data_IF_584557041941
#
_entry.id   IF_584557041941
#
_cell.length_a   1.000
_cell.length_b   1.000
_cell.length_c   1.000
_cell.angle_alpha   90.00
_cell.angle_beta   90.00
_cell.angle_gamma   90.00
#
_symmetry.space_group_name_H-M   'P 1'
#
loop_
_entity.id
_entity.type
_entity.pdbx_description
1 polymer ?
#
# COMPACT_ATOMS: atom_id res chain seq x y z
N UNK A 1 -12.86 4.69 1.63
CA UNK A 1 -11.27 4.38 1.70
C UNK A 1 -10.87 4.23 0.04
N UNK A 2 -10.36 4.93 -0.58
CA UNK A 2 -10.08 4.53 -2.29
C UNK A 2 -8.59 4.59 -2.51
N UNK A 3 -7.73 3.30 -3.01
CA UNK A 3 -6.19 3.39 -2.97
C UNK A 3 -6.11 3.53 -4.53
N UNK A 4 -5.61 4.30 -5.23
CA UNK A 4 -5.08 4.47 -6.20
C UNK A 4 -3.54 4.90 -6.82
N UNK A 5 -3.01 5.09 -7.55
CA UNK A 5 -1.72 5.27 -8.22
C UNK A 5 -1.92 7.10 -8.38
N UNK A 6 -0.92 7.97 -7.85
CA UNK A 6 -0.82 8.84 -8.05
C UNK A 6 -0.14 9.67 -9.14
N UNK A 7 -0.15 10.70 -9.74
CA UNK A 7 0.47 11.13 -11.20
C UNK A 7 2.08 11.25 -10.55
N UNK A 8 2.67 11.19 -9.28
CA UNK A 8 4.10 11.18 -9.07
C UNK A 8 4.30 9.87 -8.85
N UNK A 9 3.72 8.47 -8.97
CA UNK A 9 3.50 6.99 -8.84
C UNK A 9 4.10 6.76 -7.48
N UNK A 10 3.43 7.56 -6.68
CA UNK A 10 3.30 7.35 -5.46
C UNK A 10 1.84 6.37 -5.03
N UNK A 11 2.14 5.68 -4.26
CA UNK A 11 0.28 4.87 -3.75
C UNK A 11 -0.08 6.08 -2.81
N UNK A 12 -1.16 6.10 -3.55
CA UNK A 12 -2.27 7.43 -2.55
C UNK A 12 -3.45 6.59 -2.15
N UNK A 13 -3.79 7.14 -0.92
CA UNK A 13 -5.13 6.79 -0.30
C UNK A 13 -6.28 8.40 0.00
N UNK A 14 -7.60 8.57 -0.50
CA UNK A 14 -8.22 8.91 0.18
C UNK A 14 -9.24 8.33 0.53
N UNK A 15 -9.49 8.68 1.84
CA UNK A 15 -10.26 8.47 3.23
C UNK A 15 -11.36 9.48 3.72
N UNK A 16 -12.33 9.01 4.34
CA UNK A 16 -12.85 10.44 5.16
C UNK A 16 -12.85 10.17 6.74
N UNK A 17 -12.78 11.46 7.20
CA UNK A 17 -12.60 11.45 8.62
C UNK A 17 -13.51 11.05 9.95
N UNK A 18 -14.75 11.34 9.32
CA UNK A 18 -16.07 10.75 10.05
C UNK A 18 -16.72 9.99 8.66
N UNK A 19 -18.24 9.93 9.10
CA UNK A 19 -19.33 9.01 8.32
C UNK A 19 -19.35 9.21 6.94
N UNK A 20 -18.22 9.96 5.62
CA UNK A 20 -18.17 10.18 4.61
C UNK A 20 -18.51 11.52 4.18
N UNK A 21 -18.59 12.34 5.22
CA UNK A 21 -18.28 14.26 4.89
C UNK A 21 -17.55 14.86 4.74
N UNK A 22 -16.53 14.97 5.34
CA UNK A 22 -15.14 15.37 5.59
C UNK A 22 -13.87 14.06 4.77
N UNK A 23 -13.45 14.70 3.53
CA UNK A 23 -12.73 13.96 3.01
C UNK A 23 -11.01 13.99 3.01
N UNK A 24 -10.24 13.28 3.25
CA UNK A 24 -8.82 13.25 2.65
C UNK A 24 -8.80 13.05 1.58
N UNK A 25 -8.32 13.43 0.84
CA UNK A 25 -8.11 13.39 -0.79
C UNK A 25 -6.63 13.51 -1.21
N UNK A 26 -5.89 12.62 -1.66
CA UNK A 26 -4.59 12.49 -2.62
C UNK A 26 -3.81 12.62 -1.12
N UNK A 27 -3.66 11.57 -0.16
CA UNK A 27 -2.97 11.89 0.88
C UNK A 27 -1.79 10.70 0.32
N UNK A 28 -0.37 11.00 0.33
CA UNK A 28 0.88 10.05 0.36
C UNK A 28 0.35 8.61 1.14
N UNK A 29 0.10 7.69 0.22
CA UNK A 29 0.45 6.25 1.30
C UNK A 29 1.43 5.94 1.55
N UNK A 30 2.18 5.29 0.22
CA UNK A 30 3.74 4.89 -0.11
C UNK A 30 4.20 5.72 -1.13
N UNK A 31 5.19 6.03 -0.95
CA UNK A 31 6.48 6.77 -1.86
C UNK A 31 7.64 6.22 -2.13
N UNK A 32 8.73 6.49 -2.69
CA UNK A 32 10.14 5.39 -2.67
C UNK A 32 10.45 5.19 -1.42
N UNK A 33 10.59 5.65 -0.12
CA UNK A 33 10.99 5.06 0.82
C UNK A 33 10.48 3.56 1.40
N UNK A 34 9.69 3.18 0.56
CA UNK A 34 9.06 1.67 1.00
C UNK A 34 8.58 1.11 -0.83
N UNK A 35 9.80 1.68 -1.22
CA UNK A 35 9.70 0.66 -2.99
C UNK A 35 8.86 1.24 -3.72
N UNK A 36 9.17 1.93 -5.22
CA UNK A 36 8.44 2.35 -5.95
C UNK A 36 7.12 1.36 -6.70
N UNK A 37 5.76 1.65 -6.25
CA UNK A 37 5.27 0.39 -6.61
C UNK A 37 5.09 0.84 -8.39
N UNK A 38 4.53 -0.55 -8.81
CA UNK A 38 4.20 -0.90 -9.97
C UNK A 38 2.59 -0.42 -10.47
N UNK A 39 2.36 0.13 -11.93
CA UNK A 39 1.36 -0.02 -12.27
C UNK A 39 0.26 -0.53 -12.08
N UNK A 40 0.52 -1.72 -11.86
CA UNK A 40 -0.01 -2.94 -11.89
C UNK A 40 -0.77 -3.98 -11.04
N UNK A 41 -0.16 -3.77 -9.25
CA UNK A 41 0.00 -4.21 -8.70
C UNK A 41 -0.14 -4.08 -7.68
N UNK A 42 -1.52 -3.57 -6.91
CA UNK A 42 -1.74 -2.83 -5.66
C UNK A 42 -3.45 -3.73 -5.50
N UNK A 43 -3.44 -3.83 -3.70
CA UNK A 43 -4.95 -4.29 -3.59
C UNK A 43 -4.99 -3.98 -2.12
N UNK A 44 -6.35 -3.77 -1.99
CA UNK A 44 -6.67 -3.67 -0.13
C UNK A 44 -7.83 -4.46 0.24
N UNK A 45 -7.40 -4.14 1.62
CA UNK A 45 -8.68 -5.38 2.14
C UNK A 45 -8.88 -4.64 3.07
N UNK A 46 -10.65 -4.61 3.65
CA UNK A 46 -11.03 -4.12 5.28
C UNK A 46 -11.60 -5.41 5.57
N UNK A 47 -11.70 -5.89 6.61
CA UNK A 47 -12.29 -7.32 7.38
C UNK A 47 -13.08 -6.60 8.73
N UNK A 48 -12.82 -5.46 9.04
CA UNK A 48 -13.97 -5.12 9.77
C UNK A 48 -13.86 -3.73 10.33
N UNK A 49 -14.38 -2.96 10.64
CA UNK A 49 -14.14 -1.33 10.89
C UNK A 49 -12.94 -0.81 11.43
N UNK A 50 -12.16 -1.62 12.54
CA UNK A 50 -10.93 -1.58 13.07
C UNK A 50 -9.33 -1.75 12.19
N UNK A 51 -9.76 -2.60 10.95
CA UNK A 51 -8.62 -3.18 9.92
C UNK A 51 -8.73 -2.88 8.78
N UNK A 52 -7.15 -2.58 8.12
CA UNK A 52 -7.37 -2.80 6.84
C UNK A 52 -5.88 -3.18 6.39
N UNK A 53 -5.60 -3.57 5.23
CA UNK A 53 -4.76 -4.26 4.57
C UNK A 53 -4.40 -3.94 3.17
N UNK A 54 -3.17 -3.54 2.95
CA UNK A 54 -2.96 -3.05 1.75
C UNK A 54 -1.81 -3.98 1.52
N UNK A 55 -1.90 -4.09 0.01
CA UNK A 55 -0.68 -4.91 -0.77
C UNK A 55 0.23 -4.03 -1.83
N UNK A 56 1.34 -4.05 -2.39
CA UNK A 56 1.67 -3.52 -3.40
C UNK A 56 2.86 -4.22 -4.09
N UNK A 57 2.82 -4.61 -5.58
CA UNK A 57 4.38 -4.96 -5.98
C UNK A 57 5.12 -3.76 -6.17
N UNK A 58 6.40 -4.05 -6.03
CA UNK A 58 7.45 -2.63 -6.30
C UNK A 58 7.72 -3.18 -7.61
N UNK A 59 8.80 -2.11 -8.26
CA UNK A 59 9.36 -2.23 -9.73
C UNK A 59 10.42 -2.84 -9.77
N UNK A 60 11.26 -3.67 -8.73
CA UNK A 60 12.26 -4.80 -8.50
C UNK A 60 11.36 -6.22 -8.17
N UNK A 61 10.02 -6.18 -8.14
CA UNK A 61 9.57 -7.62 -8.20
C UNK A 61 9.24 -8.17 -6.26
N UNK A 62 9.23 -7.53 -5.80
CA UNK A 62 9.09 -7.62 -4.63
C UNK A 62 7.61 -7.07 -4.08
N UNK A 63 7.06 -7.93 -3.58
CA UNK A 63 5.63 -7.80 -3.12
C UNK A 63 5.61 -6.94 -1.18
N UNK A 64 5.09 -5.96 -1.34
CA UNK A 64 5.20 -5.35 0.23
C UNK A 64 3.91 -5.18 0.96
N UNK A 65 3.56 -4.88 2.03
CA UNK A 65 2.67 -5.06 2.92
C UNK A 65 1.90 -4.33 3.84
N UNK A 66 1.23 -3.07 4.23
CA UNK A 66 0.98 -2.40 5.22
C UNK A 66 -0.20 -2.98 5.66
N UNK A 67 -0.57 -3.41 6.97
CA UNK A 67 -1.69 -3.58 8.07
C UNK A 67 -1.94 -2.08 8.78
N UNK A 68 -3.38 -1.78 8.20
CA UNK A 68 -4.02 -0.44 9.66
C UNK A 68 -4.36 -1.22 10.63
N UNK A 69 -4.13 -0.58 12.11
CA UNK A 69 -5.16 -0.96 13.01
C UNK A 69 -5.24 0.30 13.51
N UNK A 70 -6.74 0.41 14.22
CA UNK A 70 -7.18 1.85 14.36
C UNK A 70 -6.34 2.13 15.61
N UNK A 71 -5.77 1.26 16.66
CA UNK A 71 -4.58 1.95 17.77
C UNK A 71 -3.41 2.35 17.14
N UNK A 72 -2.62 1.38 16.29
CA UNK A 72 -0.68 1.88 16.35
C UNK A 72 -0.93 2.83 13.85
N UNK A 73 -1.82 2.50 13.83
CA UNK A 73 -1.67 2.80 12.66
C UNK A 73 -1.45 1.90 11.45
N UNK A 74 -0.74 2.75 10.14
CA UNK A 74 -0.27 2.04 9.49
C UNK A 74 1.30 1.63 9.64
N UNK A 75 1.54 0.49 9.53
CA UNK A 75 2.86 -0.54 9.63
C UNK A 75 3.24 -0.47 8.43
N UNK A 76 4.52 -0.35 7.90
CA UNK A 76 5.16 -0.88 6.25
C UNK A 76 5.86 -1.84 6.70
N UNK A 77 5.67 -2.84 5.99
CA UNK A 77 6.88 -4.45 5.62
C UNK A 77 7.14 -4.94 4.11
N UNK A 78 8.34 -5.04 3.95
CA UNK A 78 8.57 -5.81 2.96
C UNK A 78 8.48 -6.97 2.50
N UNK A 79 7.63 -7.74 2.16
CA UNK A 79 7.65 -9.49 2.18
C UNK A 79 8.80 -9.60 0.66
N UNK A 80 9.50 -10.30 0.72
CA UNK A 80 10.42 -10.68 -0.34
C UNK A 80 9.85 -12.55 -0.29
N UNK A 81 8.80 -12.56 -1.23
CA UNK A 81 8.67 -13.65 -1.76
C UNK A 81 10.35 -14.17 -1.95
N UNK A 82 11.15 -14.87 -1.45
CA UNK A 82 12.10 -15.95 -1.99
C UNK A 82 12.31 -16.36 -3.38
N UNK A 83 12.94 -15.41 -4.19
CA UNK A 83 13.40 -16.04 -5.65
C UNK A 83 14.59 -16.80 -5.53
N UNK A 84 13.42 -18.10 -5.84
CA UNK A 84 14.66 -19.87 -5.98
C UNK A 84 14.66 -19.78 -7.22
N UNK A 85 15.67 -19.13 -7.89
CA UNK A 85 16.47 -19.08 -8.71
C UNK A 85 17.18 -17.90 -9.25
N UNK A 86 18.53 -17.70 -8.48
CA UNK A 86 19.42 -16.80 -8.36
C UNK A 86 20.11 -17.62 -10.04
N UNK A 87 19.77 -16.68 -11.24
CA UNK A 87 20.34 -16.77 -12.38
C UNK A 87 21.78 -17.32 -12.89
N UNK A 88 22.05 -18.42 -12.69
CA UNK A 88 23.50 -19.16 -12.61
C UNK A 88 23.64 -18.24 -13.73
N UNK A 89 25.36 -17.59 -13.80
CA UNK A 89 25.50 -16.94 -15.21
C UNK A 89 27.01 -18.11 -15.42
#
# INVERSE_FOLDING_TARGET
MGIYLGTNFNLMHSYTTNSGSNWVIDQDFVDGAYGNPTINGFGALTRNDQSAEVWWITTDGAINYAPWDRLNGWEYSTYQLWHGCSRAK
#
